data_IF_980162410401
#
_entry.id   IF_980162410401
#
_cell.length_a   1.000
_cell.length_b   1.000
_cell.length_c   1.000
_cell.angle_alpha   90.00
_cell.angle_beta   90.00
_cell.angle_gamma   90.00
#
_symmetry.space_group_name_H-M   'P 1'
#
loop_
_entity.id
_entity.type
_entity.pdbx_description
1 polymer ?
#
# COMPACT_ATOMS: atom_id res chain seq x y z
N UNK A 1 6.84 -23.49 -3.29
CA UNK A 1 7.52 -23.62 -4.49
C UNK A 1 8.37 -22.39 -4.31
N UNK A 2 9.69 -21.95 -3.92
CA UNK A 2 10.21 -20.48 -3.70
C UNK A 2 10.31 -20.18 -5.86
N UNK A 3 9.57 -18.89 -5.88
CA UNK A 3 9.82 -18.27 -7.11
C UNK A 3 11.48 -17.60 -7.40
N UNK A 4 12.01 -18.10 -8.61
CA UNK A 4 13.29 -17.55 -8.93
C UNK A 4 13.23 -15.89 -8.83
N UNK A 5 13.91 -14.83 -7.86
CA UNK A 5 13.76 -13.75 -7.53
C UNK A 5 13.84 -12.93 -8.81
N UNK A 6 14.07 -13.33 -10.02
CA UNK A 6 14.60 -12.58 -11.49
C UNK A 6 12.69 -12.92 -11.71
N UNK A 7 12.15 -14.21 -12.27
CA UNK A 7 11.17 -14.04 -12.42
C UNK A 7 9.65 -12.94 -11.61
N UNK A 8 9.97 -13.20 -10.28
CA UNK A 8 9.22 -12.20 -9.49
C UNK A 8 9.35 -10.78 -9.95
N UNK A 9 10.75 -10.18 -10.22
CA UNK A 9 11.05 -8.80 -10.55
C UNK A 9 10.45 -8.63 -11.93
N UNK A 10 10.94 -9.51 -13.25
CA UNK A 10 10.48 -9.62 -13.73
C UNK A 10 8.67 -9.85 -14.78
N UNK A 11 7.58 -10.19 -13.57
CA UNK A 11 6.55 -10.48 -13.76
C UNK A 11 5.86 -9.03 -13.18
N UNK A 12 6.56 -8.56 -12.17
CA UNK A 12 6.00 -7.39 -11.25
C UNK A 12 6.05 -6.13 -12.41
N UNK A 13 7.22 -6.28 -13.08
CA UNK A 13 7.59 -4.83 -14.13
C UNK A 13 6.73 -5.34 -15.41
N UNK A 14 6.55 -6.23 -16.16
CA UNK A 14 5.94 -6.42 -17.20
C UNK A 14 4.44 -6.02 -16.89
N UNK A 15 4.07 -6.45 -15.68
CA UNK A 15 2.96 -6.05 -15.43
C UNK A 15 2.14 -4.67 -15.11
N UNK A 16 3.16 -4.27 -14.51
CA UNK A 16 3.62 -2.74 -14.94
C UNK A 16 3.70 -2.08 -15.81
N UNK A 17 4.01 -2.21 -16.79
CA UNK A 17 4.21 -1.95 -17.95
C UNK A 17 2.77 -1.85 -18.98
N UNK A 18 2.01 -3.29 -18.26
CA UNK A 18 0.81 -3.17 -19.59
C UNK A 18 -0.46 -2.19 -18.81
N UNK A 19 -0.33 -2.48 -17.13
CA UNK A 19 -1.08 -1.53 -16.30
C UNK A 19 -1.07 0.41 -16.66
N UNK A 20 0.60 0.65 -17.15
CA UNK A 20 0.78 2.03 -17.22
C UNK A 20 0.23 2.24 -19.03
N UNK A 21 0.37 1.09 -19.41
CA UNK A 21 0.28 1.29 -21.09
C UNK A 21 -1.66 1.88 -20.91
N UNK A 22 -2.40 0.50 -20.09
CA UNK A 22 -3.67 0.63 -20.10
C UNK A 22 -4.58 1.84 -19.66
N UNK A 23 -3.51 2.63 -18.23
CA UNK A 23 -3.94 3.32 -18.36
C UNK A 23 -3.78 4.99 -19.17
N UNK A 24 -2.70 4.94 -19.86
CA UNK A 24 -2.71 5.69 -20.66
C UNK A 24 -3.56 5.72 -21.96
N UNK A 25 -3.73 4.51 -21.87
CA UNK A 25 -4.85 4.05 -23.68
C UNK A 25 -6.23 4.26 -23.03
N UNK A 26 -7.04 4.43 -21.35
CA UNK A 26 -7.98 5.01 -20.85
C UNK A 26 -7.97 6.09 -21.18
N UNK A 27 -6.96 7.23 -20.69
CA UNK A 27 -6.73 8.47 -20.75
C UNK A 27 -6.76 8.82 -22.01
N UNK A 28 -6.20 8.36 -23.12
CA UNK A 28 -6.34 8.67 -24.38
C UNK A 28 -7.47 8.85 -24.82
N UNK A 29 -8.63 7.73 -24.44
CA UNK A 29 -9.72 7.62 -25.21
C UNK A 29 -10.97 8.29 -24.52
N UNK A 30 -10.43 8.68 -23.19
CA UNK A 30 -11.43 10.06 -22.60
C UNK A 30 -11.03 11.03 -22.87
N UNK A 31 -9.68 11.62 -23.63
CA UNK A 31 -9.41 12.84 -23.98
C UNK A 31 -9.90 12.68 -25.43
N UNK A 32 -9.88 11.63 -26.19
CA UNK A 32 -10.69 11.74 -27.79
C UNK A 32 -12.43 11.79 -27.42
N UNK A 33 -12.88 11.95 -26.57
CA UNK A 33 -14.34 12.15 -26.70
C UNK A 33 -14.75 13.43 -26.54
N UNK A 34 -15.05 13.85 -27.84
CA UNK A 34 -15.57 15.63 -28.24
C UNK A 34 -16.12 15.97 -26.87
N UNK A 35 -17.06 15.66 -26.63
CA UNK A 35 -18.49 15.74 -25.57
C UNK A 35 -18.65 15.32 -24.12
N UNK A 36 -17.82 14.72 -23.63
CA UNK A 36 -17.08 14.05 -21.86
C UNK A 36 -17.80 14.77 -21.39
N UNK A 37 -18.66 14.30 -20.47
CA UNK A 37 -19.16 14.78 -19.00
C UNK A 37 -17.69 15.51 -18.68
N UNK A 38 -18.20 16.74 -17.36
CA UNK A 38 -17.14 17.06 -16.93
C UNK A 38 -16.80 15.82 -15.65
N UNK A 39 -17.40 15.69 -14.92
CA UNK A 39 -16.70 14.39 -14.06
C UNK A 39 -16.15 13.06 -14.78
N UNK A 40 -16.45 12.75 -15.88
CA UNK A 40 -15.55 11.97 -17.04
C UNK A 40 -14.54 12.71 -17.39
N UNK A 41 -14.28 14.11 -17.44
CA UNK A 41 -13.01 14.71 -17.79
C UNK A 41 -12.09 14.87 -16.36
N UNK A 42 -12.63 15.05 -15.04
CA UNK A 42 -12.06 15.21 -13.87
C UNK A 42 -11.48 14.03 -13.37
N UNK A 43 -11.89 12.71 -14.04
CA UNK A 43 -10.95 11.46 -13.90
C UNK A 43 -9.85 11.26 -14.28
N UNK A 44 -9.30 12.46 -15.51
CA UNK A 44 -7.95 12.48 -16.11
C UNK A 44 -6.91 12.73 -15.56
N UNK A 45 -7.14 13.01 -14.58
CA UNK A 45 -5.88 13.63 -13.76
C UNK A 45 -5.54 12.71 -12.23
N UNK A 46 -6.55 11.85 -12.39
CA UNK A 46 -6.55 10.32 -11.13
C UNK A 46 -5.98 9.74 -11.95
N UNK A 47 -6.69 8.85 -13.55
CA UNK A 47 -5.74 8.38 -14.48
C UNK A 47 -4.11 8.45 -14.39
N UNK A 48 -3.77 10.01 -14.87
CA UNK A 48 -2.38 10.25 -15.17
C UNK A 48 -2.02 9.90 -14.16
N UNK A 49 -2.02 10.63 -12.64
CA UNK A 49 -1.47 10.30 -11.15
C UNK A 49 -1.53 8.49 -11.31
N UNK A 50 -1.98 7.84 -11.38
CA UNK A 50 -2.03 6.48 -11.39
C UNK A 50 -0.70 6.06 -12.32
N UNK A 51 -1.17 6.29 -13.67
CA UNK A 51 -0.33 6.38 -14.88
C UNK A 51 1.33 6.09 -14.16
N UNK A 52 1.63 8.09 -13.92
CA UNK A 52 2.95 8.27 -12.99
C UNK A 52 3.46 7.22 -11.95
N UNK A 53 2.42 6.79 -10.99
CA UNK A 53 3.02 5.84 -10.29
C UNK A 53 3.17 4.69 -10.49
N UNK A 54 2.72 4.26 -11.29
CA UNK A 54 3.40 2.67 -12.22
C UNK A 54 4.70 3.24 -13.26
N UNK A 55 5.17 3.91 -13.68
CA UNK A 55 6.08 4.51 -14.72
C UNK A 55 7.14 4.62 -13.57
N UNK A 56 7.42 5.66 -12.22
CA UNK A 56 8.12 5.19 -10.62
C UNK A 56 8.65 3.99 -10.72
N UNK A 57 7.13 3.47 -10.42
CA UNK A 57 7.96 1.73 -10.05
C UNK A 57 8.27 1.14 -11.06
N UNK A 58 8.02 1.46 -12.51
CA UNK A 58 8.78 0.37 -13.30
C UNK A 58 10.41 1.47 -13.35
N UNK A 59 10.84 2.37 -12.78
CA UNK A 59 11.52 3.41 -13.06
C UNK A 59 12.99 2.63 -11.41
N UNK A 60 12.37 2.12 -10.53
CA UNK A 60 12.96 2.39 -9.48
C UNK A 60 12.97 0.49 -9.85
N UNK A 61 12.52 -0.34 -10.00
CA UNK A 61 12.70 -1.56 -10.51
C UNK A 61 13.98 -1.82 -11.34
N UNK A 62 13.96 -1.38 -12.08
CA UNK A 62 15.23 -1.10 -13.61
C UNK A 62 15.98 -0.42 -12.70
N UNK A 63 16.36 0.47 -12.23
CA UNK A 63 17.60 1.02 -11.23
C UNK A 63 18.22 -0.02 -10.22
N UNK A 64 17.38 -0.83 -9.49
CA UNK A 64 17.60 -1.86 -8.72
C UNK A 64 17.97 -3.19 -8.98
N UNK A 65 17.41 -3.41 -10.41
CA UNK A 65 17.55 -4.44 -10.71
C UNK A 65 19.23 -5.06 -11.50
N UNK A 66 19.59 -3.71 -11.55
CA UNK A 66 21.65 -3.74 -12.11
C UNK A 66 22.51 -4.71 -11.47
N UNK A 67 21.82 -4.93 -9.77
CA UNK A 67 22.47 -5.59 -8.58
C UNK A 67 22.20 -7.42 -8.67
N UNK A 68 22.81 -8.07 -8.68
CA UNK A 68 22.15 -9.77 -8.05
C UNK A 68 21.69 -9.59 -6.88
N UNK A 69 22.58 -9.05 -6.03
CA UNK A 69 22.33 -9.18 -4.89
C UNK A 69 21.01 -8.58 -4.15
N UNK A 70 20.68 -6.88 -5.09
CA UNK A 70 19.39 -6.38 -4.94
C UNK A 70 18.50 -6.76 -5.14
N UNK A 71 18.50 -7.52 -6.48
CA UNK A 71 17.22 -8.39 -7.31
C UNK A 71 16.67 -9.41 -5.93
N UNK A 72 17.62 -9.98 -5.26
CA UNK A 72 17.07 -10.94 -3.87
C UNK A 72 16.09 -10.23 -2.62
N UNK A 73 16.68 -9.27 -2.30
CA UNK A 73 15.84 -8.52 -1.60
C UNK A 73 14.99 -7.99 -2.35
N UNK A 74 15.06 -7.29 -3.67
CA UNK A 74 13.59 -6.69 -4.11
C UNK A 74 12.61 -7.18 -4.36
N UNK A 75 12.91 -8.96 -4.58
CA UNK A 75 11.98 -9.91 -4.56
C UNK A 75 11.09 -10.13 -3.47
N UNK A 76 11.71 -10.38 -2.10
CA UNK A 76 11.49 -10.79 -0.75
C UNK A 76 10.39 -9.79 -0.31
N UNK A 77 10.70 -8.25 -0.91
CA UNK A 77 10.29 -7.44 -0.54
C UNK A 77 8.79 -7.21 -1.33
N UNK A 78 8.72 -7.21 -2.31
CA UNK A 78 7.95 -7.24 -3.45
C UNK A 78 6.58 -8.02 -3.35
N UNK A 79 7.23 -9.45 -2.82
CA UNK A 79 6.36 -10.55 -2.26
C UNK A 79 5.98 -9.70 -0.64
N UNK A 80 6.72 -9.75 0.38
CA UNK A 80 5.80 -9.31 1.40
C UNK A 80 5.16 -8.02 1.37
N UNK A 81 5.33 -7.41 0.69
CA UNK A 81 4.33 -5.87 0.10
C UNK A 81 3.51 -5.97 -0.41
N UNK A 82 3.60 -7.23 -0.86
CA UNK A 82 2.26 -7.91 -2.67
C UNK A 82 2.29 -6.93 -3.22
N UNK A 83 3.54 -6.10 -3.49
CA UNK A 83 2.96 -5.31 -4.81
C UNK A 83 2.90 -5.51 -6.07
N UNK A 84 3.09 -7.22 -6.17
CA UNK A 84 2.34 -7.60 -7.59
C UNK A 84 0.74 -7.51 -7.44
N UNK A 85 0.64 -8.02 -6.59
CA UNK A 85 -0.96 -8.26 -6.31
C UNK A 85 -2.01 -6.64 -7.01
N UNK A 86 -1.19 -6.09 -5.59
CA UNK A 86 -1.53 -4.34 -6.21
C UNK A 86 -1.57 -3.66 -7.44
N UNK A 87 -0.46 -3.99 -8.20
CA UNK A 87 -0.86 -3.83 -9.50
C UNK A 87 -1.24 -4.33 -9.80
N UNK A 88 -1.55 -5.84 -10.39
CA UNK A 88 -2.71 -6.75 -10.76
C UNK A 88 -4.28 -6.22 -10.50
N UNK A 89 -4.18 -5.63 -9.18
CA UNK A 89 -5.21 -4.73 -8.91
C UNK A 89 -5.52 -3.50 -9.60
N UNK A 90 -4.84 -2.75 -9.64
CA UNK A 90 -4.77 -1.41 -10.10
C UNK A 90 -5.28 -1.90 -11.63
N UNK A 91 -4.86 -2.74 -12.54
CA UNK A 91 -4.37 -2.83 -13.91
C UNK A 91 -6.36 -3.45 -14.07
N UNK A 92 -6.67 -3.68 -13.51
CA UNK A 92 -8.14 -5.00 -13.70
C UNK A 92 -8.62 -3.56 -13.47
N UNK A 93 -8.89 -2.61 -12.93
CA UNK A 93 -9.73 -1.72 -12.26
C UNK A 93 -9.89 -0.24 -13.36
N UNK A 94 -8.51 -0.16 -14.04
CA UNK A 94 -8.39 0.70 -15.18
C UNK A 94 -9.13 -0.26 -16.31
N UNK A 95 -9.21 -1.33 -16.57
CA UNK A 95 -9.46 -2.48 -17.82
C UNK A 95 -10.97 -2.35 -17.55
N UNK A 96 -11.38 -2.76 -16.76
CA UNK A 96 -13.09 -2.72 -16.43
C UNK A 96 -13.86 -1.65 -16.84
N UNK A 97 -13.13 -0.44 -16.24
CA UNK A 97 -13.87 1.08 -16.55
C UNK A 97 -13.36 1.06 -18.28
N UNK A 98 -12.49 1.24 -18.50
CA UNK A 98 -12.24 1.23 -19.93
C UNK A 98 -13.30 0.09 -20.64
N UNK A 99 -13.49 -1.13 -20.59
CA UNK A 99 -14.63 -1.61 -21.23
C UNK A 99 -16.00 -1.25 -20.91
N UNK A 100 -16.11 -0.72 -19.75
CA UNK A 100 -17.47 -0.36 -19.15
C UNK A 100 -17.84 1.18 -20.68
N UNK A 101 -17.17 1.95 -20.18
CA UNK A 101 -16.63 2.95 -21.33
C UNK A 101 -17.28 2.95 -22.55
N UNK A 102 -16.20 2.23 -22.97
CA UNK A 102 -16.27 1.82 -24.28
C UNK A 102 -18.01 1.09 -24.75
N UNK A 103 -18.65 0.17 -24.00
CA UNK A 103 -19.39 -0.40 -24.13
C UNK A 103 -20.53 0.42 -24.14
N UNK A 104 -20.81 2.04 -23.81
CA UNK A 104 -21.64 3.11 -23.78
C UNK A 104 -21.13 3.61 -24.95
N UNK A 105 -20.51 4.02 -25.56
CA UNK A 105 -19.22 4.93 -26.83
C UNK A 105 -19.69 4.57 -27.96
N UNK A 106 -19.82 2.46 -28.13
CA UNK A 106 -19.93 1.68 -29.39
C UNK A 106 -20.92 1.97 -30.81
N UNK A 107 -21.99 2.92 -30.01
CA UNK A 107 -23.31 2.64 -30.70
C UNK A 107 -24.30 4.01 -31.84
N UNK A 108 -23.02 4.71 -32.03
CA UNK A 108 -23.38 6.62 -32.30
C UNK A 108 -24.06 6.75 -34.01
N UNK A 109 -23.88 5.27 -34.80
CA UNK A 109 -24.04 4.75 -36.23
C UNK A 109 -25.19 4.51 -36.86
N UNK A 110 -26.27 4.70 -36.05
CA UNK A 110 -27.91 4.10 -36.59
C UNK A 110 -28.69 4.68 -35.79
N UNK A 111 -29.03 5.71 -36.53
CA UNK A 111 -30.69 6.15 -36.18
C UNK A 111 -31.09 6.67 -35.54
N UNK A 112 -30.77 6.78 -33.59
CA UNK A 112 -31.60 7.17 -32.81
C UNK A 112 -31.09 8.53 -32.03
N UNK A 113 -31.67 9.44 -31.76
CA UNK A 113 -31.43 10.56 -31.36
C UNK A 113 -30.96 11.21 -29.98
N UNK A 114 -30.25 9.92 -29.39
CA UNK A 114 -29.70 10.40 -28.04
C UNK A 114 -28.14 10.57 -28.41
N UNK A 115 -27.34 12.19 -27.86
CA UNK A 115 -26.61 12.55 -28.24
C UNK A 115 -25.23 11.24 -27.11
N UNK A 116 -23.81 11.06 -27.30
CA UNK A 116 -22.99 9.92 -26.54
C UNK A 116 -23.27 11.20 -25.30
N UNK A 117 -22.88 12.15 -25.62
CA UNK A 117 -22.88 12.79 -24.15
C UNK A 117 -23.93 12.51 -23.23
N UNK A 118 -25.29 12.80 -23.49
CA UNK A 118 -26.15 12.53 -22.98
C UNK A 118 -26.44 10.89 -22.67
N UNK A 119 -26.34 10.33 -23.49
CA UNK A 119 -25.85 8.51 -22.69
C UNK A 119 -24.70 8.54 -22.20
N UNK A 120 -23.86 9.31 -21.60
CA UNK A 120 -22.50 9.35 -20.44
C UNK A 120 -23.15 9.73 -19.80
N UNK A 121 -23.85 10.91 -19.48
CA UNK A 121 -24.32 11.76 -18.18
C UNK A 121 -25.56 10.84 -17.54
N UNK A 122 -26.68 10.38 -18.28
CA UNK A 122 -27.66 9.60 -17.97
C UNK A 122 -27.12 8.16 -17.17
N UNK A 123 -25.77 7.90 -18.00
CA UNK A 123 -25.20 6.35 -18.23
C UNK A 123 -24.12 6.13 -16.32
N UNK A 124 -23.34 7.38 -16.59
CA UNK A 124 -22.48 7.15 -15.40
C UNK A 124 -23.42 8.43 -14.34
N UNK A 125 -23.98 7.95 -13.16
CA UNK A 125 -24.04 8.11 -11.84
C UNK A 125 -23.06 8.88 -11.44
N UNK A 126 -22.89 9.85 -10.79
CA UNK A 126 -21.82 10.26 -9.58
C UNK A 126 -21.12 9.61 -8.50
N UNK A 127 -21.91 8.28 -8.17
CA UNK A 127 -21.87 7.69 -7.44
C UNK A 127 -20.29 6.61 -7.89
N UNK A 128 -21.01 6.18 -9.23
CA UNK A 128 -20.51 5.17 -9.91
C UNK A 128 -18.99 5.60 -10.22
N UNK A 129 -18.65 7.33 -10.92
CA UNK A 129 -17.79 7.68 -10.83
C UNK A 129 -16.67 7.88 -9.52
N UNK A 130 -17.21 8.47 -8.58
CA UNK A 130 -16.61 8.71 -7.37
C UNK A 130 -15.88 7.17 -6.88
N UNK A 131 -17.01 5.69 -6.90
CA UNK A 131 -16.67 4.52 -6.97
C UNK A 131 -15.27 4.06 -7.72
N UNK A 132 -14.94 4.37 -8.75
CA UNK A 132 -13.89 4.40 -10.08
C UNK A 132 -13.17 5.04 -8.89
N UNK A 133 -13.35 6.30 -8.40
CA UNK A 133 -12.51 7.20 -8.69
C UNK A 133 -11.24 6.90 -6.89
N UNK A 134 -12.51 6.08 -5.89
CA UNK A 134 -12.11 6.02 -4.64
C UNK A 134 -10.69 4.58 -4.88
N UNK A 135 -11.12 3.24 -5.96
CA UNK A 135 -10.81 1.86 -6.00
C UNK A 135 -9.57 2.67 -6.87
N UNK A 136 -9.34 3.37 -8.27
CA UNK A 136 -8.14 4.07 -8.49
C UNK A 136 -7.32 4.51 -7.62
N UNK A 137 -7.53 5.36 -7.18
CA UNK A 137 -6.52 6.39 -5.86
C UNK A 137 -6.36 5.21 -5.00
N UNK A 138 -6.99 3.98 -4.39
CA UNK A 138 -7.02 3.27 -3.20
C UNK A 138 -5.77 1.83 -4.10
N UNK A 139 -5.87 1.68 -5.37
CA UNK A 139 -4.81 0.83 -5.76
C UNK A 139 -3.27 1.54 -5.82
N UNK A 140 -3.52 2.81 -6.27
CA UNK A 140 -2.35 3.87 -6.27
C UNK A 140 -1.67 4.30 -5.43
N UNK A 141 -2.77 4.60 -4.35
CA UNK A 141 -1.75 4.90 -2.78
C UNK A 141 -1.14 3.44 -2.54
N UNK A 142 -1.84 2.30 -2.63
CA UNK A 142 -1.20 1.18 -1.89
C UNK A 142 0.12 0.77 -2.80
N UNK A 143 0.17 0.98 -4.13
CA UNK A 143 1.57 0.60 -5.01
C UNK A 143 2.73 2.11 -4.21
N UNK A 144 2.41 2.63 -4.17
CA UNK A 144 2.90 3.90 -3.52
C UNK A 144 3.38 4.10 -2.41
N UNK A 145 2.95 3.40 -1.68
CA UNK A 145 3.20 2.98 -0.13
C UNK A 145 4.12 2.08 -0.38
N UNK A 146 3.63 0.80 -0.72
CA UNK A 146 4.58 -0.99 -0.98
C UNK A 146 6.08 -0.16 -1.53
N UNK A 147 6.09 0.46 -2.46
CA UNK A 147 7.22 1.09 -3.22
C UNK A 147 8.05 2.20 -1.65
N UNK A 148 7.65 2.80 -0.95
CA UNK A 148 7.99 3.39 -0.10
C UNK A 148 9.16 2.57 0.99
N UNK A 149 7.81 1.53 1.19
CA UNK A 149 8.31 0.28 2.27
C UNK A 149 9.43 -0.24 2.05
N UNK A 150 9.56 -0.73 0.34
CA UNK A 150 10.41 -1.28 0.11
C UNK A 150 12.11 -0.56 -0.24
N UNK A 151 11.49 0.79 -0.63
CA UNK A 151 13.10 1.76 -0.35
C UNK A 151 13.45 1.65 1.05
N UNK A 152 12.15 1.80 2.01
CA UNK A 152 12.70 2.24 3.60
C UNK A 152 13.29 0.74 3.89
N UNK A 153 12.65 -0.41 4.15
CA UNK A 153 13.59 -1.75 3.83
C UNK A 153 14.65 -1.72 3.40
N UNK A 154 15.01 -1.31 2.56
CA UNK A 154 16.37 -1.13 2.00
C UNK A 154 17.59 0.00 1.83
N UNK A 155 16.77 0.77 2.61
CA UNK A 155 17.41 2.22 2.75
C UNK A 155 18.09 2.48 4.53
N UNK A 156 19.34 2.81 4.66
CA UNK A 156 20.09 3.26 5.86
C UNK A 156 20.14 4.78 6.08
N UNK A 157 18.79 5.16 5.75
CA UNK A 157 19.38 6.85 5.78
C UNK A 157 18.96 7.44 7.21
N UNK A 158 19.24 8.52 7.24
CA UNK A 158 19.71 9.80 8.03
C UNK A 158 18.41 10.14 8.64
N UNK A 159 18.22 10.29 10.09
CA UNK A 159 17.22 9.70 11.05
C UNK A 159 16.24 10.61 11.39
N UNK A 160 16.11 12.17 11.17
CA UNK A 160 15.32 13.05 11.91
C UNK A 160 14.47 13.37 10.42
N UNK A 161 14.72 13.44 9.33
CA UNK A 161 13.81 13.41 8.07
C UNK A 161 13.16 12.48 7.94
N UNK A 162 13.74 11.49 8.01
CA UNK A 162 12.76 10.02 7.89
C UNK A 162 11.90 9.66 8.44
N UNK A 163 11.97 10.50 9.76
CA UNK A 163 11.24 10.06 11.33
C UNK A 163 10.19 11.07 10.83
N UNK A 164 10.11 12.16 10.24
CA UNK A 164 9.09 13.39 9.94
C UNK A 164 8.70 12.61 8.87
N UNK A 165 9.07 12.05 7.60
CA UNK A 165 8.29 11.80 6.26
C UNK A 165 7.42 10.53 7.14
N UNK A 166 8.21 9.48 7.69
CA UNK A 166 7.60 8.20 8.18
C UNK A 166 5.97 8.45 9.45
N UNK A 167 6.04 9.63 9.99
CA UNK A 167 5.14 9.98 10.42
C UNK A 167 3.67 10.47 9.64
N UNK A 168 4.19 11.33 8.74
CA UNK A 168 3.73 11.87 7.63
C UNK A 168 2.93 10.71 6.65
N UNK A 169 3.69 9.84 6.25
CA UNK A 169 3.16 8.45 5.80
C UNK A 169 2.15 7.32 6.79
N UNK A 170 2.62 7.47 8.06
CA UNK A 170 1.67 6.73 9.10
C UNK A 170 0.11 7.30 9.14
N UNK A 171 -0.09 8.91 9.26
CA UNK A 171 -1.70 9.23 9.19
C UNK A 171 -2.29 9.39 7.82
N UNK A 172 -1.65 9.71 7.13
CA UNK A 172 -1.75 9.12 5.65
C UNK A 172 -2.53 7.58 4.98
N UNK A 173 -1.86 6.56 5.64
CA UNK A 173 -1.87 5.02 6.00
C UNK A 173 -3.36 4.96 6.77
N UNK A 174 -3.30 5.34 7.78
CA UNK A 174 -4.47 5.37 8.88
C UNK A 174 -5.67 5.59 8.35
N UNK A 175 -5.75 6.87 6.98
CA UNK A 175 -6.87 7.47 6.70
C UNK A 175 -6.83 6.35 5.68
N UNK A 176 -6.11 6.22 4.98
CA UNK A 176 -5.92 5.34 3.72
C UNK A 176 -7.20 3.87 3.86
N UNK A 177 -6.80 3.19 5.18
CA UNK A 177 -7.19 2.20 5.94
C UNK A 177 -8.29 2.40 6.03
N UNK A 178 -8.73 3.92 6.23
CA UNK A 178 -10.25 4.11 6.87
C UNK A 178 -10.74 4.35 5.39
N UNK A 179 -10.57 4.69 4.34
CA UNK A 179 -11.38 4.64 3.13
C UNK A 179 -11.70 3.50 2.54
N UNK A 180 -10.53 2.46 3.05
CA UNK A 180 -10.71 1.60 2.02
C UNK A 180 -11.86 0.38 2.83
N UNK A 181 -12.11 0.77 3.95
CA UNK A 181 -13.24 0.08 4.41
C UNK A 181 -14.33 0.84 4.56
N UNK A 182 -14.51 1.87 4.36
CA UNK A 182 -16.06 2.97 4.16
C UNK A 182 -16.02 2.34 2.61
N UNK A 183 -15.21 2.19 1.45
CA UNK A 183 -15.21 1.47 0.23
C UNK A 183 -15.93 0.13 0.76
N UNK A 184 -15.35 -0.85 1.55
CA UNK A 184 -15.94 -1.82 2.07
C UNK A 184 -17.44 -2.03 2.29
N UNK A 185 -17.97 -1.08 3.44
CA UNK A 185 -19.08 -0.94 3.92
C UNK A 185 -20.27 -0.53 2.77
N UNK A 186 -19.74 0.92 1.80
CA UNK A 186 -20.51 1.17 0.87
C UNK A 186 -20.71 0.09 -0.69
N UNK A 187 -19.89 -1.20 -0.57
CA UNK A 187 -20.00 -2.13 -1.48
C UNK A 187 -20.51 -3.20 -0.96
N UNK A 188 -20.94 -3.35 0.21
CA UNK A 188 -21.97 -4.45 0.87
C UNK A 188 -23.23 -4.10 1.15
N UNK A 189 -22.91 -2.91 1.29
CA UNK A 189 -24.52 -2.11 1.04
C UNK A 189 -25.06 -1.59 -0.04
N UNK A 190 -24.72 -2.00 -1.30
CA UNK A 190 -25.67 -1.91 -2.15
C UNK A 190 -26.26 -3.13 -2.69
N UNK A 191 -27.54 -3.06 -2.31
CA UNK A 191 -28.29 -4.03 -2.65
C UNK A 191 -28.03 -4.11 -4.41
N UNK A 192 -27.80 -5.36 -4.58
CA UNK A 192 -27.58 -5.71 -6.64
C UNK A 192 -29.15 -5.80 -6.92
N UNK A 193 -29.62 -4.37 -7.72
CA UNK A 193 -30.79 -4.10 -7.96
C UNK A 193 -30.70 -5.18 -9.61
N UNK A 194 -31.52 -6.26 -9.28
CA UNK A 194 -31.81 -6.86 -10.34
C UNK A 194 -32.69 -6.13 -11.09
N UNK A 195 -32.46 -5.55 -11.83
CA UNK A 195 -33.93 -5.29 -13.07
C UNK A 195 -33.92 -5.67 -14.17
N UNK A 196 -35.25 -6.39 -13.28
CA UNK A 196 -35.92 -6.83 -14.59
C UNK A 196 -36.56 -6.12 -15.74
N UNK A 197 -36.86 -4.67 -15.70
CA UNK A 197 -37.08 -3.36 -16.28
C UNK A 197 -36.81 -2.94 -16.99
N UNK A 198 -36.53 -2.88 -18.78
CA UNK A 198 -36.29 -2.79 -19.66
C UNK A 198 -36.34 -1.41 -20.07
N UNK A 199 -37.20 -0.25 -19.30
CA UNK A 199 -37.37 1.07 -19.65
C UNK A 199 -36.26 1.78 -18.57
N UNK A 200 -35.85 1.49 -17.60
CA UNK A 200 -34.80 2.47 -17.43
C UNK A 200 -33.38 2.29 -17.55
N UNK A 201 -33.11 2.95 -18.57
CA UNK A 201 -31.39 3.50 -19.06
C UNK A 201 -30.29 3.63 -17.52
N UNK A 202 -30.91 2.63 -16.44
CA UNK A 202 -29.85 3.44 -15.09
C UNK A 202 -29.16 2.17 -15.25
N UNK A 203 -27.90 2.46 -14.83
CA UNK A 203 -27.05 1.15 -15.07
C UNK A 203 -26.72 1.46 -13.50
N UNK A 204 -27.25 -0.22 -12.91
CA UNK A 204 -27.07 -0.60 -11.53
C UNK A 204 -25.47 -1.20 -11.46
N UNK A 205 -24.87 -0.96 -10.13
CA UNK A 205 -23.47 -1.80 -10.24
C UNK A 205 -23.51 -2.94 -10.50
N UNK A 206 -22.89 -3.01 -11.54
CA UNK A 206 -23.08 -4.45 -11.95
C UNK A 206 -22.05 -5.66 -11.10
N UNK A 207 -22.83 -6.81 -10.80
CA UNK A 207 -21.97 -7.75 -9.89
C UNK A 207 -20.72 -8.46 -10.36
N UNK A 208 -20.35 -7.66 -11.36
CA UNK A 208 -18.87 -7.69 -11.66
C UNK A 208 -18.20 -6.79 -11.11
N UNK A 209 -18.73 -5.32 -11.04
CA UNK A 209 -17.92 -4.32 -10.61
C UNK A 209 -17.53 -4.67 -8.91
N UNK A 210 -18.77 -4.83 -8.16
CA UNK A 210 -18.47 -5.24 -6.83
C UNK A 210 -17.71 -6.46 -6.69
N UNK A 211 -17.98 -8.05 -7.29
CA UNK A 211 -17.22 -8.93 -7.24
C UNK A 211 -15.65 -8.51 -7.37
N UNK A 212 -15.54 -7.62 -8.06
CA UNK A 212 -14.09 -7.21 -8.43
C UNK A 212 -13.74 -6.42 -7.67
N UNK A 213 -14.12 -5.34 -6.71
CA UNK A 213 -14.47 -4.65 -5.59
C UNK A 213 -14.09 -5.39 -4.35
N UNK A 214 -14.76 -6.88 -4.30
CA UNK A 214 -14.32 -7.50 -3.35
C UNK A 214 -13.25 -8.68 -3.08
N UNK A 215 -13.18 -8.84 -4.68
CA UNK A 215 -11.12 -9.47 -4.94
C UNK A 215 -10.34 -8.57 -4.78
N UNK A 216 -10.45 -6.98 -4.82
CA UNK A 216 -9.18 -6.29 -5.32
C UNK A 216 -9.06 -5.43 -3.44
N UNK A 217 -10.07 -5.81 -3.32
CA UNK A 217 -9.81 -4.73 -1.73
C UNK A 217 -9.44 -5.43 -0.76
N UNK A 218 -9.34 -7.15 -0.32
CA UNK A 218 -8.14 -7.89 0.68
C UNK A 218 -7.22 -7.51 0.31
N UNK A 219 -7.04 -7.49 -0.79
CA UNK A 219 -4.96 -7.24 -1.32
C UNK A 219 -4.80 -5.88 -0.88
N UNK A 220 -5.16 -4.91 -1.48
CA UNK A 220 -5.40 -3.40 -0.64
C UNK A 220 -4.70 -3.52 0.96
N UNK A 221 -5.97 -3.91 1.56
CA UNK A 221 -5.68 -4.14 2.73
C UNK A 221 -4.85 -5.08 3.93
N UNK A 222 -4.44 -6.25 2.71
CA UNK A 222 -3.22 -6.66 3.19
C UNK A 222 -2.12 -6.14 3.38
N UNK A 223 -1.60 -5.66 1.59
CA UNK A 223 -0.58 -4.26 1.55
C UNK A 223 -0.46 -3.30 2.45
N UNK A 224 -1.60 -2.60 2.46
CA UNK A 224 -1.61 -1.09 4.02
C UNK A 224 -0.94 -2.24 5.00
N UNK A 225 -1.90 -3.41 5.56
CA UNK A 225 -1.39 -3.39 6.94
C UNK A 225 0.15 -3.82 7.13
N UNK A 226 1.01 -5.08 6.04
CA UNK A 226 2.14 -5.14 5.66
C UNK A 226 3.35 -3.70 5.61
N UNK A 227 2.94 -2.49 5.08
CA UNK A 227 3.36 -1.43 5.37
C UNK A 227 3.54 -0.95 6.49
N UNK A 228 2.16 -0.85 7.31
CA UNK A 228 1.88 -0.16 8.35
C UNK A 228 2.67 -0.46 9.87
N UNK A 229 2.79 -1.99 9.73
CA UNK A 229 3.68 -3.07 10.76
C UNK A 229 5.38 -2.46 9.96
N UNK A 230 5.30 -2.25 8.70
CA UNK A 230 7.01 -1.77 8.68
C UNK A 230 7.25 -0.92 9.23
N UNK A 231 6.72 0.40 9.08
CA UNK A 231 7.21 1.59 9.61
C UNK A 231 6.88 1.63 10.53
N UNK A 232 6.20 0.62 11.49
CA UNK A 232 5.92 0.82 13.00
C UNK A 232 7.17 0.15 13.62
N UNK A 233 7.35 -0.66 12.58
CA UNK A 233 8.81 -1.72 12.96
C UNK A 233 9.97 -0.76 13.02
N UNK A 234 10.41 0.41 11.74
CA UNK A 234 11.40 0.78 11.55
C UNK A 234 11.33 2.50 12.70
N UNK A 235 9.98 2.61 13.29
CA UNK A 235 9.90 4.09 13.64
C UNK A 235 10.53 3.38 15.44
N UNK A 236 9.93 1.96 15.72
CA UNK A 236 10.25 1.76 17.21
C UNK A 236 11.84 0.72 17.38
N UNK A 237 12.56 0.10 15.93
CA UNK A 237 13.21 -0.17 15.82
C UNK A 237 14.71 0.92 15.59
N UNK A 238 14.65 1.92 15.19
CA UNK A 238 15.28 2.95 14.78
C UNK A 238 15.44 4.19 15.80
N UNK A 239 14.31 3.91 16.90
CA UNK A 239 14.52 5.45 17.44
C UNK A 239 13.66 4.92 18.77
N UNK A 240 14.66 4.70 19.85
CA UNK A 240 14.42 4.52 21.05
C UNK A 240 14.80 5.99 21.74
N UNK A 241 13.78 6.73 22.92
CA UNK A 241 13.91 7.77 23.24
C UNK A 241 13.91 7.46 25.35
N UNK A 242 15.02 6.99 25.39
CA UNK A 242 15.09 6.37 26.87
C UNK A 242 15.32 7.59 27.94
N UNK A 243 14.36 8.05 28.04
CA UNK A 243 14.23 9.30 29.50
C UNK A 243 15.35 9.12 30.72
N UNK A 244 14.98 7.76 31.39
CA UNK A 244 15.41 7.39 32.81
C UNK A 244 15.32 5.62 32.58
N UNK A 245 16.65 4.97 32.04
CA UNK A 245 16.53 3.58 33.13
C UNK A 245 17.29 3.12 34.69
N UNK A 246 16.79 2.51 34.95
CA UNK A 246 17.52 2.63 36.61
C UNK A 246 17.24 0.89 37.24
N UNK A 247 18.22 0.08 37.76
CA UNK A 247 17.86 -0.99 37.92
C UNK A 247 18.87 -1.22 39.43
N UNK A 248 17.93 -1.46 40.68
CA UNK A 248 17.95 -1.12 42.12
C UNK A 248 18.01 -2.65 42.54
N UNK A 249 18.82 -3.38 43.69
CA UNK A 249 18.52 -4.61 44.49
C UNK A 249 18.83 -5.70 43.78
N UNK A 250 19.93 -6.04 43.33
CA UNK A 250 20.32 -7.04 42.47
C UNK A 250 19.06 -7.26 40.75
N UNK A 251 18.95 -6.39 40.79
CA UNK A 251 17.84 -6.38 39.55
C UNK A 251 18.74 -6.13 38.33
N UNK A 252 17.53 -6.34 37.29
CA UNK A 252 18.17 -6.36 35.78
C UNK A 252 17.39 -5.17 34.91
N UNK A 253 17.82 -4.67 34.26
CA UNK A 253 17.04 -3.75 33.33
C UNK A 253 17.40 -3.77 31.72
N UNK A 254 16.95 -3.99 31.07
CA UNK A 254 17.42 -4.01 29.56
C UNK A 254 16.17 -2.74 28.82
N UNK A 255 16.94 -1.41 28.15
CA UNK A 255 16.04 -0.98 26.76
C UNK A 255 16.81 -1.37 25.87
N UNK A 256 16.20 -1.83 24.95
CA UNK A 256 17.05 -2.09 23.82
C UNK A 256 16.33 -3.07 22.58
N UNK A 257 17.07 -3.33 21.81
CA UNK A 257 16.60 -4.54 20.45
C UNK A 257 16.72 -5.66 20.81
N UNK A 258 16.49 -7.27 20.69
CA UNK A 258 17.25 -8.43 21.23
C UNK A 258 16.87 -9.14 19.80
N UNK A 259 17.97 -9.37 19.29
CA UNK A 259 17.54 -10.59 17.46
C UNK A 259 19.43 -10.99 16.86
N UNK A 260 18.95 -11.22 16.04
CA UNK A 260 19.76 -11.16 14.55
C UNK A 260 20.41 -10.97 13.81
N UNK A 261 21.14 -10.25 13.41
CA UNK A 261 21.23 -9.54 12.37
C UNK A 261 20.76 -8.13 12.86
N UNK A 262 21.09 -7.44 13.65
CA UNK A 262 20.22 -5.62 13.49
C UNK A 262 21.91 -4.92 13.97
N UNK A 263 21.99 -4.40 12.36
CA UNK A 263 22.90 -3.46 11.59
C UNK A 263 22.96 -2.61 12.75
N UNK A 264 24.19 -2.48 13.18
CA UNK A 264 24.68 -1.37 14.76
C UNK A 264 24.43 0.16 14.23
N UNK A 265 24.49 0.18 12.67
CA UNK A 265 24.14 1.93 12.22
C UNK A 265 22.62 2.25 11.73
N UNK A 266 22.16 1.29 12.32
CA UNK A 266 20.90 1.51 12.36
C UNK A 266 19.92 2.20 13.35
N UNK A 267 20.29 1.79 14.69
CA UNK A 267 19.78 1.95 16.10
C UNK A 267 19.99 3.33 16.56
N UNK A 268 19.64 4.07 16.66
CA UNK A 268 20.06 5.63 17.45
C UNK A 268 18.93 5.80 18.20
N UNK A 269 19.69 5.32 19.89
CA UNK A 269 19.01 5.67 21.00
C UNK A 269 19.33 6.77 21.39
N UNK A 270 18.34 7.51 21.96
CA UNK A 270 18.49 8.85 22.99
C UNK A 270 18.66 8.51 24.33
N UNK A 271 19.33 8.38 25.61
CA UNK A 271 19.40 8.06 26.94
C UNK A 271 19.47 9.17 27.51
N UNK A 272 18.76 9.15 28.34
CA UNK A 272 19.04 10.83 29.10
C UNK A 272 19.28 9.79 30.30
N UNK A 273 19.25 9.32 31.16
CA UNK A 273 19.94 8.61 32.45
C UNK A 273 19.79 7.25 32.47
N UNK A 274 21.12 6.61 32.70
CA UNK A 274 21.08 5.25 33.21
C UNK A 274 21.45 4.89 34.23
N UNK A 275 21.31 4.13 35.07
CA UNK A 275 21.81 3.32 36.57
C UNK A 275 21.59 2.59 36.95
N UNK A 276 22.71 1.40 37.41
CA UNK A 276 22.62 0.31 38.02
C UNK A 276 23.21 0.63 39.39
N UNK A 277 22.61 -0.36 40.68
CA UNK A 277 22.93 -0.05 41.69
C UNK A 277 22.32 -0.86 42.51
N UNK A 278 23.39 -1.09 43.34
CA UNK A 278 23.56 -2.19 44.45
C UNK A 278 23.31 -3.93 43.80
N UNK A 279 24.52 -4.12 43.09
CA UNK A 279 24.64 -5.39 42.62
C UNK A 279 23.72 -5.64 41.32
N UNK A 280 23.44 -4.77 40.65
CA UNK A 280 21.98 -4.30 39.52
C UNK A 280 22.78 -4.51 38.52
N UNK A 281 22.24 -4.86 37.46
CA UNK A 281 23.10 -4.59 35.66
C UNK A 281 21.57 -3.63 35.28
N UNK A 282 22.55 -2.75 34.36
CA UNK A 282 21.55 -1.87 33.37
C UNK A 282 22.28 -2.19 31.99
N UNK A 283 21.63 -2.84 30.84
CA UNK A 283 21.83 -2.72 29.37
C UNK A 283 21.10 -1.64 28.74
N UNK A 284 21.98 -0.97 27.97
CA UNK A 284 20.76 -0.32 26.80
C UNK A 284 21.53 -0.54 25.03
N UNK A 285 21.28 -0.99 24.72
CA UNK A 285 21.16 -1.29 22.92
C UNK A 285 21.14 -2.17 22.63
N UNK A 286 22.42 -2.90 21.80
CA UNK A 286 21.56 -4.40 20.96
C UNK A 286 22.08 -5.63 21.56
N UNK A 287 21.08 -6.77 22.24
CA UNK A 287 21.77 -7.65 22.47
C UNK A 287 21.20 -8.91 21.60
N UNK A 288 22.16 -9.48 21.03
CA UNK A 288 22.25 -10.83 20.46
C UNK A 288 21.58 -11.51 21.49
N UNK A 289 20.85 -12.81 20.75
CA UNK A 289 20.15 -13.89 21.57
C UNK A 289 20.41 -14.63 22.43
N UNK A 290 21.55 -14.98 22.14
CA UNK A 290 22.34 -15.70 22.85
C UNK A 290 23.13 -14.57 24.42
N UNK A 291 23.74 -13.78 23.77
CA UNK A 291 24.14 -12.61 24.79
C UNK A 291 22.44 -12.31 26.24
N UNK A 292 21.36 -12.16 25.31
CA UNK A 292 20.37 -12.24 25.74
C UNK A 292 19.95 -13.36 27.50
N UNK A 293 19.90 -14.24 26.86
CA UNK A 293 20.01 -15.56 27.29
C UNK A 293 21.12 -15.51 28.46
N UNK A 294 22.26 -15.39 28.07
CA UNK A 294 23.40 -14.71 29.78
C UNK A 294 23.03 -13.58 30.46
N UNK A 295 22.24 -12.66 30.13
CA UNK A 295 22.39 -11.30 30.58
C UNK A 295 20.97 -11.81 31.61
N UNK A 296 19.83 -12.63 31.34
CA UNK A 296 18.72 -12.70 32.25
C UNK A 296 18.68 -13.97 33.20
N UNK A 297 19.88 -15.08 32.45
CA UNK A 297 19.85 -16.64 32.61
C UNK A 297 18.96 -17.26 32.00
N UNK A 298 18.70 -18.37 32.54
CA UNK A 298 18.80 -19.67 31.47
C UNK A 298 17.43 -20.05 31.36
N UNK A 299 16.38 -19.38 31.78
CA UNK A 299 15.19 -20.37 31.64
C UNK A 299 13.96 -18.97 31.99
N UNK A 300 13.46 -17.61 30.98
CA UNK A 300 12.74 -16.75 31.12
C UNK A 300 12.13 -17.02 29.86
N UNK A 301 10.63 -17.53 29.94
CA UNK A 301 9.51 -17.17 28.56
C UNK A 301 9.41 -15.49 28.77
N UNK A 302 9.20 -15.20 27.80
CA UNK A 302 8.66 -13.58 27.31
C UNK A 302 7.29 -13.30 27.17
N UNK A 303 6.94 -12.55 27.79
CA UNK A 303 5.70 -11.74 27.92
C UNK A 303 5.30 -10.43 27.08
N UNK A 304 5.37 -10.12 25.97
CA UNK A 304 5.36 -8.82 25.74
C UNK A 304 4.34 -7.75 26.48
N UNK A 305 4.71 -6.74 27.46
CA UNK A 305 3.50 -6.34 28.03
C UNK A 305 2.94 -5.36 27.37
N UNK A 306 1.49 -5.68 27.46
CA UNK A 306 0.87 -4.41 26.97
C UNK A 306 0.85 -2.95 27.57
N UNK A 307 0.70 -1.84 26.52
CA UNK A 307 0.44 -0.70 27.31
C UNK A 307 -0.78 -0.94 27.90
N UNK A 308 -0.56 -0.90 29.91
CA UNK A 308 -1.60 -0.51 30.18
C UNK A 308 -2.05 1.03 30.87
N UNK A 309 -3.29 1.30 30.47
CA UNK A 309 -4.20 2.06 31.17
C UNK A 309 -3.63 3.66 31.28
#
# INVERSE_FOLDING_TARGET
MMAEPIGVIASALTIAEVAASSAKALWGFINGLRKAPAQLQALKEDILSAQSVLEGLRAAIRETSADTCNQAILATLFQRFGIEAAIKANQRIILDFTATIEKYTVHSTKGGSVSIRDRLKVTFRKSKLEAFKARLNASKNTISYALIGATLASSVLAAEDVKNNLLAHQEVLEEHSRQLNDILEYTNDLDVEQTEDPEEDNIPITAIERDLTLEVLPILQHTTTQMQQAIDSQISGTFQDIETLVADTNSRALAGTIGQNIDPTILRQRVGRAEAKNSSRVFIGKMSEGVSKDFWGHDQVWTTGSPGA
#
